data_IF_150717823923
#
_entry.id   IF_150717823923
#
_cell.length_a   1.000
_cell.length_b   1.000
_cell.length_c   1.000
_cell.angle_alpha   90.00
_cell.angle_beta   90.00
_cell.angle_gamma   90.00
#
_symmetry.space_group_name_H-M   'P 1'
#
loop_
_entity.id
_entity.type
_entity.pdbx_description
1 polymer ?
#
# COMPACT_ATOMS: atom_id res chain seq x y z
N UNK A 1 -20.32 3.29 -37.08
CA UNK A 1 -20.37 2.89 -35.75
C UNK A 1 -19.50 2.56 -35.36
N UNK A 2 -18.79 3.58 -34.84
CA UNK A 2 -17.28 3.38 -33.89
C UNK A 2 -17.36 3.06 -32.42
N UNK A 3 -15.91 1.94 -32.87
CA UNK A 3 -15.64 1.19 -31.36
C UNK A 3 -15.34 2.25 -30.04
N UNK A 4 -15.87 2.81 -29.25
CA UNK A 4 -15.53 3.44 -28.17
C UNK A 4 -14.51 2.22 -27.49
N UNK A 5 -13.06 2.39 -27.97
CA UNK A 5 -12.12 1.62 -26.76
C UNK A 5 -11.97 1.90 -25.15
N UNK A 6 -12.56 1.86 -24.36
CA UNK A 6 -12.53 2.09 -23.07
C UNK A 6 -11.50 1.36 -22.47
N UNK A 7 -10.22 1.34 -22.64
CA UNK A 7 -9.12 0.26 -22.25
C UNK A 7 -8.37 1.62 -21.27
N UNK A 8 -8.84 1.90 -20.42
CA UNK A 8 -7.99 3.02 -19.24
C UNK A 8 -6.78 2.13 -18.92
N UNK A 9 -5.58 1.43 -19.02
CA UNK A 9 -4.46 0.70 -18.70
C UNK A 9 -3.40 1.59 -18.35
N UNK A 10 -3.85 2.36 -17.26
CA UNK A 10 -2.54 3.51 -16.27
C UNK A 10 -1.79 2.12 -15.45
N UNK A 11 -0.71 2.37 -16.59
CA UNK A 11 0.48 1.62 -15.82
C UNK A 11 1.18 2.71 -14.36
N UNK A 12 0.75 2.29 -13.40
CA UNK A 12 1.57 2.96 -11.90
C UNK A 12 1.22 1.94 -11.12
N UNK A 13 2.38 2.06 -10.18
CA UNK A 13 3.18 1.23 -8.88
C UNK A 13 2.20 1.07 -7.92
N UNK A 14 1.70 0.25 -8.10
CA UNK A 14 0.60 0.34 -6.62
C UNK A 14 1.68 -0.69 -5.32
N UNK A 15 1.49 -0.54 -4.43
CA UNK A 15 2.05 -1.51 -3.35
C UNK A 15 1.67 -1.64 -1.64
N UNK A 16 1.41 -3.13 -1.02
CA UNK A 16 0.85 -3.18 0.05
C UNK A 16 2.03 -3.02 1.63
N UNK A 17 1.60 -2.16 2.15
CA UNK A 17 2.88 -1.58 3.40
C UNK A 17 2.16 -2.35 4.46
N UNK A 18 2.78 -2.66 5.13
CA UNK A 18 2.57 -3.13 6.77
C UNK A 18 3.07 -1.54 7.45
N UNK A 19 2.69 -0.79 8.43
CA UNK A 19 3.43 0.15 8.86
C UNK A 19 3.81 -0.82 10.38
N UNK A 20 4.76 -0.09 10.75
CA UNK A 20 4.72 -0.39 12.26
C UNK A 20 4.27 0.32 13.46
N UNK A 21 3.59 -0.37 14.62
CA UNK A 21 2.33 0.14 14.84
C UNK A 21 2.90 1.06 15.70
N UNK A 22 3.81 1.43 16.30
CA UNK A 22 4.51 2.65 17.07
C UNK A 22 4.88 3.67 16.67
N UNK A 23 5.06 3.43 15.42
CA UNK A 23 5.64 4.84 14.36
C UNK A 23 3.90 5.46 14.16
N UNK A 24 3.71 4.32 13.67
CA UNK A 24 1.60 5.03 13.30
C UNK A 24 0.78 5.38 14.50
N UNK A 25 1.23 4.86 15.79
CA UNK A 25 0.85 5.20 16.70
C UNK A 25 1.23 6.92 17.36
N UNK A 26 2.48 7.35 17.21
CA UNK A 26 2.98 8.41 17.41
C UNK A 26 2.19 9.59 16.63
N UNK A 27 2.42 9.15 15.32
CA UNK A 27 1.95 10.09 13.99
C UNK A 27 -0.01 10.39 14.65
N UNK A 28 -0.50 9.05 14.76
CA UNK A 28 -2.02 9.41 15.00
C UNK A 28 -1.90 10.08 16.30
N UNK A 29 -1.34 10.24 17.35
CA UNK A 29 -1.69 11.00 18.37
C UNK A 29 -0.98 12.42 18.52
N UNK A 30 -0.05 12.89 17.61
CA UNK A 30 0.35 14.34 16.71
C UNK A 30 -0.99 14.54 15.95
N UNK A 31 -1.55 14.15 15.22
CA UNK A 31 -3.20 14.33 14.21
C UNK A 31 -4.30 14.14 15.40
N UNK A 32 -4.41 14.07 15.98
CA UNK A 32 -5.69 13.42 16.86
C UNK A 32 -6.56 12.03 16.56
N UNK A 33 -6.05 11.89 16.22
CA UNK A 33 -6.60 10.70 15.85
C UNK A 33 -6.04 9.26 16.57
N UNK A 34 -7.83 9.56 17.34
CA UNK A 34 -7.80 8.07 18.60
C UNK A 34 -8.49 6.80 17.90
N UNK A 35 -7.86 5.52 17.84
CA UNK A 35 -8.46 4.49 17.47
C UNK A 35 -7.24 3.10 17.90
N UNK A 36 -8.12 1.98 16.82
CA UNK A 36 -7.20 1.08 17.30
C UNK A 36 -6.69 0.76 15.85
N UNK A 37 -5.20 0.37 15.98
CA UNK A 37 -4.05 -0.06 15.11
C UNK A 37 -4.98 -0.31 13.71
N UNK A 38 -6.15 -0.99 13.50
CA UNK A 38 -6.81 -2.05 12.39
C UNK A 38 -7.57 -0.50 11.61
N UNK A 39 -8.26 0.58 12.42
CA UNK A 39 -8.83 1.43 12.44
C UNK A 39 -7.92 2.91 11.61
N UNK A 40 -6.33 2.68 12.07
CA UNK A 40 -5.61 3.45 11.62
C UNK A 40 -5.31 3.48 10.25
N UNK A 41 -5.34 2.00 9.82
CA UNK A 41 -4.90 1.03 8.64
C UNK A 41 -6.01 1.42 7.19
N UNK A 42 -6.95 1.72 7.92
CA UNK A 42 -8.14 1.75 7.00
C UNK A 42 -8.38 3.47 6.82
N UNK A 43 -7.26 4.54 7.51
CA UNK A 43 -7.61 5.35 7.70
C UNK A 43 -6.88 6.10 6.05
N UNK A 44 -7.76 7.30 5.69
CA UNK A 44 -6.93 7.69 4.37
C UNK A 44 -6.36 8.81 4.82
N UNK A 45 -5.93 9.49 5.83
CA UNK A 45 -4.53 10.40 5.77
C UNK A 45 -3.43 9.53 6.42
N UNK A 46 -3.28 8.87 7.47
CA UNK A 46 -2.60 7.52 7.35
C UNK A 46 -1.67 7.40 6.42
N UNK A 47 -3.11 6.35 5.35
CA UNK A 47 -2.52 6.20 4.18
C UNK A 47 -1.40 7.72 3.55
N UNK A 48 -2.09 8.90 2.97
CA UNK A 48 -1.58 9.58 2.42
C UNK A 48 -0.24 9.88 3.15
N UNK A 49 0.05 10.10 4.35
CA UNK A 49 1.15 10.07 5.65
C UNK A 49 2.29 9.26 5.01
N UNK A 50 2.41 8.35 5.02
CA UNK A 50 2.93 7.12 4.71
C UNK A 50 3.56 7.37 3.00
N UNK A 51 2.45 7.48 2.35
CA UNK A 51 2.57 7.73 1.00
C UNK A 51 3.97 8.84 0.45
N UNK A 52 3.60 10.04 1.03
CA UNK A 52 3.99 11.12 1.24
C UNK A 52 5.77 11.29 1.53
N UNK A 53 5.79 10.36 3.08
CA UNK A 53 6.99 9.87 3.27
C UNK A 53 8.31 9.17 2.50
N UNK A 54 7.47 8.23 1.89
CA UNK A 54 8.19 7.20 0.80
C UNK A 54 8.53 7.59 -0.18
N UNK A 55 7.46 8.62 -1.10
CA UNK A 55 7.98 9.63 -1.86
C UNK A 55 9.04 10.42 -1.83
N UNK A 56 8.98 11.03 -0.57
CA UNK A 56 9.57 12.27 -0.35
C UNK A 56 10.93 11.54 -0.16
N UNK A 57 11.31 10.59 0.57
CA UNK A 57 12.61 9.38 0.48
C UNK A 57 13.14 9.64 -0.96
N UNK A 58 11.73 8.65 -1.57
CA UNK A 58 12.35 8.62 -3.12
C UNK A 58 12.73 9.70 -3.55
N UNK A 59 12.38 10.73 -3.71
CA UNK A 59 12.55 11.97 -4.01
C UNK A 59 14.33 12.05 -3.69
N UNK A 60 14.41 12.34 -2.85
CA UNK A 60 15.82 12.18 -1.72
C UNK A 60 16.54 11.32 -2.67
N UNK A 61 16.52 10.44 -2.60
CA UNK A 61 17.45 9.59 -3.51
C UNK A 61 17.51 9.64 -4.81
N UNK A 62 16.94 10.46 -5.45
CA UNK A 62 16.48 10.78 -7.25
C UNK A 62 16.22 9.48 -7.68
N UNK A 63 14.98 8.43 -6.78
CA UNK A 63 14.10 7.68 -7.60
C UNK A 63 13.62 8.66 -9.06
N UNK A 64 13.14 8.24 -10.16
CA UNK A 64 12.66 8.22 -11.52
C UNK A 64 10.98 8.31 -10.78
N UNK A 65 10.37 9.42 -11.81
CA UNK A 65 8.70 9.09 -11.49
C UNK A 65 8.23 7.70 -11.74
N UNK A 66 8.37 6.82 -12.03
CA UNK A 66 8.01 5.63 -12.45
C UNK A 66 8.02 4.69 -11.65
N UNK A 67 9.12 5.11 -10.57
CA UNK A 67 9.52 4.25 -9.42
C UNK A 67 8.56 4.71 -8.03
N UNK A 68 8.37 5.93 -8.24
CA UNK A 68 7.27 6.85 -6.95
C UNK A 68 5.91 5.88 -6.95
N UNK A 69 5.56 6.18 -5.91
CA UNK A 69 4.46 5.11 -5.52
C UNK A 69 3.15 6.13 -5.85
N UNK A 70 1.77 5.71 -6.44
CA UNK A 70 0.98 6.18 -6.87
C UNK A 70 -0.20 6.09 -5.98
N UNK A 71 -0.64 4.86 -5.50
CA UNK A 71 -1.77 4.22 -4.72
C UNK A 71 -0.44 2.96 -3.99
N UNK A 72 -1.48 2.55 -2.58
CA UNK A 72 -0.72 1.54 -1.84
C UNK A 72 -2.03 1.31 -0.73
N UNK A 73 -2.12 0.20 -0.23
CA UNK A 73 -2.78 -0.58 0.51
C UNK A 73 -2.21 -0.64 1.65
N UNK A 74 -2.51 -0.36 3.11
CA UNK A 74 -2.19 -0.43 4.50
C UNK A 74 -2.39 -1.41 5.29
N UNK A 75 -1.76 -2.82 5.22
CA UNK A 75 -2.08 -3.90 5.46
C UNK A 75 -1.88 -3.87 7.17
N UNK A 76 -2.98 -4.19 8.47
CA UNK A 76 -2.92 -3.93 9.36
C UNK A 76 -2.15 -5.14 10.60
N UNK A 77 -2.22 -6.47 9.52
CA UNK A 77 -1.61 -7.80 9.96
C UNK A 77 -0.35 -8.04 9.12
N UNK A 78 0.76 -8.37 10.20
CA UNK A 78 1.70 -8.59 9.39
C UNK A 78 1.87 -9.96 8.69
N UNK A 79 2.66 -9.84 6.96
CA UNK A 79 2.72 -10.98 6.85
C UNK A 79 3.02 -12.22 7.58
N UNK A 80 2.68 -13.45 7.23
CA UNK A 80 2.65 -14.20 8.21
C UNK A 80 2.48 -16.05 7.04
N UNK A 81 3.25 -17.14 7.77
CA UNK A 81 3.01 -18.37 7.30
C UNK A 81 1.75 -19.06 7.58
N UNK A 82 0.72 -18.66 7.97
CA UNK A 82 -0.02 -19.19 8.63
C UNK A 82 -1.13 -18.89 7.04
N UNK A 83 -0.87 -17.80 6.26
CA UNK A 83 -1.78 -17.24 5.53
C UNK A 83 -0.89 -17.53 4.14
N UNK A 84 0.06 -18.26 4.27
CA UNK A 84 1.36 -18.69 3.31
C UNK A 84 1.85 -17.44 2.13
N UNK A 85 2.03 -16.52 3.09
CA UNK A 85 2.35 -15.40 2.48
C UNK A 85 3.89 -15.13 2.18
N UNK A 86 4.55 -15.73 3.49
CA UNK A 86 6.26 -16.01 3.66
C UNK A 86 6.74 -17.52 3.76
N UNK A 87 8.04 -17.12 3.28
CA UNK A 87 8.53 -18.77 3.53
C UNK A 87 8.96 -18.94 5.07
N UNK A 88 9.89 -19.91 5.17
CA UNK A 88 10.30 -19.95 6.89
C UNK A 88 11.30 -19.36 7.32
N UNK A 89 11.93 -18.73 5.90
CA UNK A 89 13.19 -18.23 5.78
C UNK A 89 12.75 -16.50 5.87
N UNK A 90 11.33 -16.00 6.18
CA UNK A 90 10.64 -14.75 6.22
C UNK A 90 10.47 -14.09 5.23
N UNK A 91 10.93 -14.59 3.73
CA UNK A 91 10.62 -14.26 2.37
C UNK A 91 9.52 -13.97 1.99
N UNK A 92 9.06 -13.25 1.50
CA UNK A 92 7.59 -12.78 0.79
C UNK A 92 7.75 -13.28 -0.47
N UNK A 93 6.60 -14.30 -0.15
CA UNK A 93 5.92 -15.26 -1.62
C UNK A 93 5.31 -14.66 -2.82
N UNK A 94 6.06 -14.11 -3.67
CA UNK A 94 5.56 -12.45 -4.61
C UNK A 94 4.08 -13.59 -5.56
N UNK A 95 4.09 -14.27 -5.77
CA UNK A 95 3.20 -14.68 -6.49
C UNK A 95 1.95 -15.37 -5.41
N UNK A 96 1.94 -15.57 -4.03
CA UNK A 96 0.45 -15.92 -3.54
C UNK A 96 -0.02 -14.57 -2.94
N UNK A 97 1.42 -13.77 -3.15
CA UNK A 97 0.78 -12.16 -2.38
C UNK A 97 -0.17 -11.86 -3.63
N UNK A 98 0.34 -11.66 -4.37
CA UNK A 98 -0.38 -10.98 -5.95
C UNK A 98 -1.97 -11.59 -6.09
N UNK A 99 -1.96 -13.27 -5.45
CA UNK A 99 -3.20 -13.45 -5.33
C UNK A 99 -4.54 -13.27 -4.53
N UNK A 100 -3.39 -13.19 -3.55
CA UNK A 100 -3.96 -12.67 -2.40
C UNK A 100 -5.04 -11.31 -2.31
N UNK A 101 -4.25 -10.48 -2.82
CA UNK A 101 -4.51 -8.93 -2.84
C UNK A 101 -4.70 -8.53 -4.08
N UNK A 102 -5.18 -9.70 -4.84
CA UNK A 102 -5.92 -9.44 -6.49
C UNK A 102 -7.05 -8.99 -6.35
N UNK A 103 -7.97 -9.49 -5.51
CA UNK A 103 -9.11 -8.23 -5.48
C UNK A 103 -8.95 -7.17 -4.71
N UNK A 104 -8.18 -6.62 -3.54
CA UNK A 104 -7.85 -5.49 -3.30
C UNK A 104 -7.47 -4.16 -4.55
N UNK A 105 -6.81 -5.06 -5.37
CA UNK A 105 -6.12 -3.81 -6.72
C UNK A 105 -7.47 -3.31 -7.40
N UNK A 106 -8.47 -4.27 -7.82
CA UNK A 106 -9.30 -3.56 -8.22
C UNK A 106 -10.02 -2.42 -7.90
N UNK A 107 -9.70 -2.23 -6.64
CA UNK A 107 -10.14 -0.82 -6.26
C UNK A 107 -9.82 0.50 -6.78
N UNK A 108 -7.84 0.31 -7.48
CA UNK A 108 -7.58 1.32 -7.77
C UNK A 108 -7.74 1.45 -9.28
N UNK A 109 -8.14 0.50 -10.10
CA UNK A 109 -8.71 0.75 -11.47
C UNK A 109 -9.41 1.81 -11.53
N UNK A 110 -10.31 2.74 -10.91
CA UNK A 110 -10.92 3.55 -11.13
C UNK A 110 -10.29 4.84 -10.98
N UNK A 111 -8.90 4.92 -10.86
CA UNK A 111 -8.45 6.28 -10.69
C UNK A 111 -8.09 7.15 -12.16
#
# INVERSE_FOLDING_TARGET
MGYDTLSSDKSFLVTVLVPETRALGVWAVKHNFGGHFKSLCENMKAENYILDELNSSGQKHQLRGFELLKAHHLQPIPFDMERDLITPTFKLKRSQLLRYYKVCTKCYQSY
#
